data_IF_302905535062
#
_entry.id   IF_302905535062
#
_cell.length_a   1.000
_cell.length_b   1.000
_cell.length_c   1.000
_cell.angle_alpha   90.00
_cell.angle_beta   90.00
_cell.angle_gamma   90.00
#
_symmetry.space_group_name_H-M   'P 1'
#
loop_
_entity.id
_entity.type
_entity.pdbx_description
1 polymer ?
#
# COMPACT_ATOMS: atom_id res chain seq x y z
N UNK A 1 -46.79 47.75 43.86
CA UNK A 1 -46.16 48.44 43.62
C UNK A 1 -44.79 48.75 44.20
N UNK A 2 -43.88 48.70 43.32
CA UNK A 2 -42.09 49.24 43.48
C UNK A 2 -41.06 48.46 42.62
N UNK A 3 -41.15 49.60 41.49
CA UNK A 3 -39.52 49.31 40.68
C UNK A 3 -38.24 49.50 41.50
N UNK A 4 -37.59 48.90 41.01
CA UNK A 4 -36.38 48.42 40.88
C UNK A 4 -35.63 47.68 39.64
N UNK A 5 -35.22 48.50 38.80
CA UNK A 5 -33.65 48.89 39.11
C UNK A 5 -32.60 47.44 38.30
N UNK A 6 -32.60 47.13 37.15
CA UNK A 6 -31.02 46.58 37.02
C UNK A 6 -30.00 46.76 36.02
N UNK A 7 -29.49 47.94 36.66
CA UNK A 7 -28.34 48.08 35.77
C UNK A 7 -27.08 46.93 35.57
N UNK A 8 -27.37 47.77 33.81
CA UNK A 8 -26.30 46.60 32.95
C UNK A 8 -24.81 46.79 33.31
N UNK A 9 -24.10 46.02 34.16
CA UNK A 9 -22.60 46.00 34.42
C UNK A 9 -22.02 44.56 33.36
N UNK A 10 -21.40 45.59 32.89
CA UNK A 10 -20.09 44.13 31.90
C UNK A 10 -19.64 43.44 33.03
N UNK A 11 -19.31 42.16 32.10
CA UNK A 11 -18.79 40.98 33.08
C UNK A 11 -17.64 41.08 31.55
N UNK A 12 -16.19 40.21 32.28
CA UNK A 12 -15.10 40.59 31.29
C UNK A 12 -15.23 39.35 29.95
N UNK A 13 -15.04 39.46 29.26
CA UNK A 13 -14.39 38.51 27.89
C UNK A 13 -13.29 37.53 28.34
N UNK A 14 -13.41 36.80 29.31
CA UNK A 14 -11.99 35.70 29.41
C UNK A 14 -11.56 35.47 28.04
N UNK A 15 -11.16 35.80 27.57
CA UNK A 15 -9.95 34.90 26.21
C UNK A 15 -9.65 33.71 26.62
N UNK A 16 -9.79 32.68 25.97
CA UNK A 16 -9.32 31.35 26.66
C UNK A 16 -8.67 31.13 25.36
N UNK A 17 -6.93 31.83 25.49
CA UNK A 17 -6.21 31.32 23.93
C UNK A 17 -5.97 30.03 23.99
N UNK A 18 -6.57 28.68 23.44
CA UNK A 18 -6.26 27.91 22.76
C UNK A 18 -5.01 27.87 21.90
N UNK A 19 -4.01 27.19 21.97
CA UNK A 19 -2.68 27.25 21.51
C UNK A 19 -3.01 26.58 19.82
N UNK A 20 -2.79 26.72 19.00
CA UNK A 20 -2.73 26.43 17.58
C UNK A 20 -2.12 24.76 17.45
N UNK A 21 -1.64 24.66 18.30
CA UNK A 21 -1.14 23.07 18.75
C UNK A 21 -1.73 22.28 18.96
N UNK A 22 -3.31 22.31 19.70
CA UNK A 22 -4.10 21.64 20.34
C UNK A 22 -5.30 20.56 19.43
N UNK A 23 -5.01 21.28 17.63
CA UNK A 23 -5.65 20.61 17.06
C UNK A 23 -5.06 19.98 15.60
N UNK A 24 -4.16 19.45 15.83
CA UNK A 24 -3.47 18.64 14.82
C UNK A 24 -2.80 17.49 15.27
N UNK A 25 -3.64 16.29 16.17
CA UNK A 25 -2.97 15.14 16.82
C UNK A 25 -4.71 14.30 16.31
N UNK A 26 -5.44 14.80 15.59
CA UNK A 26 -6.75 14.17 15.11
C UNK A 26 -6.93 14.01 13.62
N UNK A 27 -7.02 12.56 12.91
CA UNK A 27 -6.96 12.30 11.50
C UNK A 27 -5.35 11.68 10.81
N UNK A 28 -4.53 11.20 11.59
CA UNK A 28 -3.91 10.10 10.70
C UNK A 28 -4.66 8.91 10.91
N UNK A 29 -5.35 8.71 10.11
CA UNK A 29 -6.01 7.15 10.16
C UNK A 29 -5.74 6.38 8.60
N UNK A 30 -5.84 7.21 7.43
CA UNK A 30 -5.45 6.55 6.10
C UNK A 30 -3.59 5.90 6.43
N UNK A 31 -3.41 4.87 5.93
CA UNK A 31 -2.18 5.17 5.47
C UNK A 31 -1.52 6.57 4.00
N UNK A 32 -0.59 7.21 4.71
CA UNK A 32 -0.35 8.23 3.65
C UNK A 32 0.39 7.63 3.08
N UNK A 33 -0.21 7.67 1.54
CA UNK A 33 0.85 7.27 0.53
C UNK A 33 1.32 8.46 -0.44
N UNK A 34 1.73 8.99 0.45
CA UNK A 34 2.63 10.08 -0.16
C UNK A 34 3.81 10.35 0.79
N UNK A 35 5.25 9.90 -0.22
CA UNK A 35 6.16 10.43 0.05
C UNK A 35 6.40 11.76 -0.39
N UNK A 36 6.82 12.82 -0.12
CA UNK A 36 7.37 14.34 -0.65
C UNK A 36 8.62 13.80 -1.55
N UNK A 37 8.41 14.34 -2.45
CA UNK A 37 9.21 14.48 -4.01
C UNK A 37 10.39 15.30 -3.49
N UNK A 38 10.99 15.89 -2.07
CA UNK A 38 11.74 16.71 -1.82
C UNK A 38 12.78 16.25 -1.37
N UNK A 39 12.79 14.54 -0.80
CA UNK A 39 13.81 14.12 0.10
C UNK A 39 14.86 13.57 -0.61
N UNK A 40 14.39 13.01 -2.00
CA UNK A 40 15.49 11.65 -2.54
C UNK A 40 16.24 13.07 -3.21
N UNK A 41 17.36 13.03 -2.52
CA UNK A 41 18.54 13.55 -3.33
C UNK A 41 19.66 12.49 -3.84
N UNK A 42 19.10 11.29 -5.12
CA UNK A 42 20.23 10.58 -4.85
C UNK A 42 21.67 11.13 -5.54
N UNK A 43 22.74 10.75 -4.71
CA UNK A 43 23.88 11.52 -4.89
C UNK A 43 24.35 11.63 -6.11
N UNK A 44 25.10 12.55 -7.08
CA UNK A 44 25.01 12.39 -8.34
C UNK A 44 26.29 11.76 -8.73
N UNK A 45 26.21 10.57 -9.04
CA UNK A 45 27.46 9.35 -8.89
C UNK A 45 27.56 9.73 -10.84
N UNK A 46 28.72 10.70 -10.81
CA UNK A 46 29.02 11.03 -12.20
C UNK A 46 30.12 9.94 -12.34
N UNK A 47 30.57 8.72 -12.15
CA UNK A 47 31.60 8.21 -12.69
C UNK A 47 32.51 8.81 -13.67
N UNK A 48 32.20 9.05 -14.71
CA UNK A 48 32.62 9.38 -16.16
C UNK A 48 33.45 11.00 -15.71
N UNK A 49 33.13 11.83 -14.79
CA UNK A 49 33.31 12.94 -14.70
C UNK A 49 34.86 12.85 -13.59
N UNK A 50 34.19 12.15 -12.70
CA UNK A 50 35.42 11.71 -11.68
C UNK A 50 36.31 11.05 -12.34
N UNK A 51 36.21 10.17 -13.48
CA UNK A 51 37.46 9.03 -13.82
C UNK A 51 38.00 9.95 -14.93
N UNK A 52 37.29 10.96 -15.96
CA UNK A 52 37.87 11.96 -16.78
C UNK A 52 38.52 13.13 -15.53
N UNK A 53 38.07 13.25 -14.09
CA UNK A 53 39.26 13.96 -13.73
C UNK A 53 40.89 13.84 -13.09
N UNK A 54 39.96 12.44 -12.89
CA UNK A 54 41.35 11.46 -12.17
C UNK A 54 42.67 11.32 -13.50
N UNK A 55 42.08 11.06 -14.54
CA UNK A 55 42.66 11.25 -15.33
C UNK A 55 43.64 11.70 -15.90
N UNK A 56 42.78 13.10 -16.10
CA UNK A 56 43.30 14.47 -16.26
C UNK A 56 44.62 14.36 -15.41
N UNK A 57 44.83 14.37 -13.67
CA UNK A 57 45.28 14.47 -12.93
C UNK A 57 46.51 13.73 -12.80
N UNK A 58 46.29 12.68 -13.44
CA UNK A 58 47.27 11.41 -13.21
C UNK A 58 47.96 11.19 -14.23
N UNK A 59 47.51 12.06 -15.83
CA UNK A 59 48.18 11.21 -16.77
C UNK A 59 48.61 9.53 -17.21
N UNK A 60 48.05 9.20 -16.39
CA UNK A 60 48.55 7.85 -16.51
C UNK A 60 46.41 7.08 -15.88
N UNK A 61 45.95 6.74 -16.90
CA UNK A 61 44.97 5.69 -16.13
C UNK A 61 45.07 4.04 -16.41
N UNK A 62 45.00 3.13 -15.63
CA UNK A 62 45.60 1.77 -15.85
C UNK A 62 43.76 1.38 -16.65
N UNK A 63 44.36 1.92 -18.52
CA UNK A 63 43.26 1.18 -19.15
C UNK A 63 42.51 0.01 -19.23
N UNK A 64 43.78 -0.78 -18.58
CA UNK A 64 43.15 -2.65 -18.42
C UNK A 64 42.34 -2.60 -17.30
N UNK A 65 41.98 -2.20 -16.51
CA UNK A 65 41.12 -1.80 -15.86
C UNK A 65 39.50 -1.64 -16.34
N UNK A 66 39.42 -0.27 -16.64
CA UNK A 66 38.65 0.17 -17.32
C UNK A 66 38.35 -0.21 -18.38
N UNK A 67 38.99 -0.86 -19.58
CA UNK A 67 38.24 -1.95 -20.37
C UNK A 67 37.68 -2.67 -20.02
N UNK A 68 38.06 -3.35 -19.06
CA UNK A 68 37.73 -5.06 -18.55
C UNK A 68 36.59 -4.84 -17.36
N UNK A 69 35.76 -3.81 -17.25
CA UNK A 69 34.98 -3.36 -16.53
C UNK A 69 33.59 -2.41 -16.93
N UNK A 70 34.32 -1.71 -18.20
CA UNK A 70 33.21 -0.93 -19.07
C UNK A 70 32.07 -0.42 -19.17
N UNK A 71 31.67 -2.57 -19.51
CA UNK A 71 30.20 -2.68 -19.71
C UNK A 71 29.74 -2.58 -18.73
N UNK A 72 30.27 -3.13 -17.28
CA UNK A 72 29.52 -2.77 -16.27
C UNK A 72 29.01 -1.47 -15.37
N UNK A 73 30.26 -1.01 -16.10
CA UNK A 73 29.86 0.64 -15.92
C UNK A 73 28.92 1.43 -16.55
N UNK A 74 29.21 1.55 -17.87
CA UNK A 74 28.08 1.75 -18.55
C UNK A 74 26.33 1.16 -17.69
N UNK A 75 26.72 -0.04 -17.58
CA UNK A 75 24.99 -0.84 -17.52
C UNK A 75 24.58 0.06 -16.27
N UNK A 76 25.33 0.52 -14.79
CA UNK A 76 25.09 0.96 -14.13
C UNK A 76 24.69 2.66 -14.24
N UNK A 77 25.49 3.17 -15.20
CA UNK A 77 25.20 4.36 -15.52
C UNK A 77 23.69 4.55 -16.34
N UNK A 78 23.66 3.50 -17.25
CA UNK A 78 22.08 3.57 -17.76
C UNK A 78 20.82 2.97 -16.74
N UNK A 79 21.51 2.24 -15.80
CA UNK A 79 20.21 2.17 -14.28
C UNK A 79 20.22 3.33 -13.87
N UNK A 80 20.98 3.64 -13.46
CA UNK A 80 20.94 5.52 -12.67
C UNK A 80 20.10 6.36 -13.60
N UNK A 81 20.77 6.28 -14.77
CA UNK A 81 19.64 7.62 -15.93
C UNK A 81 18.25 6.93 -16.04
N UNK A 82 18.03 5.60 -15.92
CA UNK A 82 16.52 4.93 -16.23
C UNK A 82 15.82 5.49 -14.79
N UNK A 83 16.89 5.14 -13.94
CA UNK A 83 15.81 4.98 -12.10
C UNK A 83 15.65 6.58 -12.13
N UNK A 84 16.46 7.94 -12.25
CA UNK A 84 16.34 9.28 -11.97
C UNK A 84 14.94 9.67 -13.05
N UNK A 85 15.17 9.13 -14.52
CA UNK A 85 14.06 9.33 -15.38
C UNK A 85 12.48 9.18 -14.92
N UNK A 86 12.72 7.48 -14.55
CA UNK A 86 11.98 6.99 -14.06
C UNK A 86 11.07 7.39 -12.40
N UNK A 87 11.65 7.96 -11.36
CA UNK A 87 11.59 8.88 -10.39
C UNK A 87 10.65 10.27 -10.91
N UNK A 88 11.98 10.78 -11.72
CA UNK A 88 10.99 12.32 -12.63
C UNK A 88 9.82 12.01 -13.22
N UNK A 89 9.79 10.87 -14.00
CA UNK A 89 8.59 10.95 -14.96
C UNK A 89 7.42 10.08 -13.34
N UNK A 90 7.67 9.76 -12.27
CA UNK A 90 6.14 9.80 -11.85
C UNK A 90 5.30 10.68 -11.54
N UNK A 91 4.01 10.45 -11.46
CA UNK A 91 2.63 10.95 -11.72
C UNK A 91 2.86 11.70 -9.95
N UNK A 92 1.42 11.82 -10.04
CA UNK A 92 1.38 12.47 -8.34
C UNK A 92 0.94 10.93 -7.50
N UNK A 93 0.75 10.04 -8.07
CA UNK A 93 0.44 8.69 -7.31
C UNK A 93 1.81 7.49 -8.13
N UNK A 94 2.23 7.15 -7.37
CA UNK A 94 3.59 6.14 -7.92
C UNK A 94 3.68 4.58 -7.65
N UNK A 95 4.21 3.92 -8.29
CA UNK A 95 4.13 2.33 -7.59
C UNK A 95 4.70 2.38 -6.45
N UNK A 96 4.32 1.51 -5.28
CA UNK A 96 5.04 1.52 -4.07
C UNK A 96 6.09 0.24 -4.24
N UNK A 97 7.26 0.84 -3.56
CA UNK A 97 7.84 -0.25 -3.67
C UNK A 97 7.89 -1.57 -2.73
N UNK A 98 8.20 -2.45 -2.53
CA UNK A 98 7.94 -3.33 -2.54
C UNK A 98 8.77 -4.09 -1.48
N UNK A 99 8.25 -4.36 -0.54
CA UNK A 99 9.47 -5.09 0.94
C UNK A 99 10.17 -5.83 1.45
N UNK A 100 9.97 -6.98 -0.22
CA UNK A 100 10.69 -7.86 -0.19
C UNK A 100 11.22 -7.80 -2.31
N UNK A 101 12.74 -8.46 -2.61
CA UNK A 101 12.93 -8.39 -3.57
C UNK A 101 12.27 -9.28 -4.39
N UNK A 102 11.26 -8.30 -4.95
CA UNK A 102 10.51 -9.44 -6.22
C UNK A 102 11.12 -10.26 -7.14
N UNK A 103 12.42 -9.92 -7.80
CA UNK A 103 12.97 -11.04 -8.06
C UNK A 103 13.36 -12.05 -7.78
N UNK A 104 12.97 -12.64 -6.72
CA UNK A 104 13.12 -13.81 -6.01
C UNK A 104 11.85 -14.60 -5.74
N UNK A 105 10.86 -13.58 -6.03
CA UNK A 105 9.58 -14.21 -5.51
C UNK A 105 9.31 -14.10 -4.75
N UNK A 106 7.75 -14.49 -4.22
CA UNK A 106 6.86 -14.63 -3.12
C UNK A 106 6.84 -16.03 -2.80
N UNK A 107 7.65 -16.72 -2.71
CA UNK A 107 7.78 -18.58 -2.25
C UNK A 107 7.29 -18.57 -0.80
N UNK A 108 6.29 -18.92 -1.13
CA UNK A 108 6.18 -20.75 -2.18
C UNK A 108 5.17 -20.21 -2.99
N UNK A 109 4.44 -18.88 -2.89
CA UNK A 109 3.05 -19.03 -3.47
C UNK A 109 3.30 -18.19 -4.92
N UNK A 110 4.18 -17.03 -5.60
CA UNK A 110 4.36 -16.54 -6.39
C UNK A 110 6.00 -16.80 -6.90
N UNK A 111 6.00 -17.49 -8.47
CA UNK A 111 7.58 -16.99 -8.87
C UNK A 111 7.81 -15.54 -9.15
N UNK A 112 9.09 -15.22 -9.96
CA UNK A 112 9.45 -14.15 -10.23
C UNK A 112 8.65 -13.44 -11.41
N UNK A 113 8.43 -14.11 -11.99
CA UNK A 113 7.80 -13.43 -13.28
C UNK A 113 6.73 -13.55 -13.14
N UNK A 114 6.20 -14.07 -12.42
CA UNK A 114 4.06 -13.93 -11.93
C UNK A 114 4.25 -12.42 -11.46
N UNK A 115 5.12 -11.73 -10.23
CA UNK A 115 5.19 -11.19 -9.77
C UNK A 115 5.55 -9.94 -10.75
N UNK A 116 6.42 -10.00 -11.93
CA UNK A 116 6.62 -9.18 -12.65
C UNK A 116 5.54 -8.80 -13.65
N UNK A 117 5.13 -9.35 -13.70
CA UNK A 117 3.92 -8.98 -14.22
C UNK A 117 2.42 -8.47 -14.02
N UNK A 118 2.36 -8.83 -12.41
CA UNK A 118 1.56 -8.28 -11.64
C UNK A 118 1.58 -6.80 -11.14
N UNK A 119 2.86 -6.97 -10.40
CA UNK A 119 3.30 -5.61 -10.20
C UNK A 119 4.14 -4.85 -10.88
N UNK A 120 4.68 -5.26 -12.04
CA UNK A 120 5.20 -4.33 -12.61
C UNK A 120 4.34 -3.90 -14.52
N UNK A 121 3.30 -4.67 -14.40
CA UNK A 121 2.62 -4.13 -15.49
C UNK A 121 0.95 -3.74 -15.04
N UNK A 122 0.50 -4.43 -14.15
CA UNK A 122 -0.94 -4.65 -14.16
C UNK A 122 -1.16 -3.38 -13.20
N UNK A 123 -0.18 -3.86 -11.47
CA UNK A 123 -0.50 -2.47 -11.12
C UNK A 123 0.14 -1.01 -11.33
N UNK A 124 1.22 -0.71 -12.08
CA UNK A 124 1.79 -0.21 -12.90
C UNK A 124 0.62 0.31 -13.73
N UNK A 125 0.13 -0.11 -14.78
CA UNK A 125 -0.83 0.26 -15.62
C UNK A 125 -2.05 1.07 -14.62
N UNK A 126 -2.49 0.42 -13.84
CA UNK A 126 -3.30 1.35 -12.87
C UNK A 126 -2.88 2.47 -12.29
N UNK A 127 -1.58 2.73 -11.34
CA UNK A 127 -1.09 4.06 -10.81
C UNK A 127 -1.27 5.02 -12.07
N UNK A 128 -0.38 4.16 -13.17
CA UNK A 128 -0.10 5.46 -15.07
C UNK A 128 -1.53 5.91 -15.06
N UNK A 129 -2.75 4.76 -15.26
CA UNK A 129 -3.70 5.24 -15.49
C UNK A 129 -4.61 6.20 -14.84
N UNK A 130 -4.72 5.98 -13.54
CA UNK A 130 -5.02 6.92 -12.09
C UNK A 130 -4.86 8.34 -12.42
N UNK A 131 -2.95 8.53 -12.74
CA UNK A 131 -3.32 9.73 -13.13
C UNK A 131 -3.39 10.75 -14.18
N UNK A 132 -3.43 9.72 -14.97
CA UNK A 132 -4.14 10.96 -16.32
C UNK A 132 -5.54 11.18 -16.27
N UNK A 133 -5.98 10.61 -15.33
CA UNK A 133 -7.28 10.77 -15.21
C UNK A 133 -7.85 11.68 -14.49
N UNK A 134 -6.74 12.03 -13.20
CA UNK A 134 -6.87 13.12 -12.44
C UNK A 134 -6.45 14.35 -12.25
N UNK A 135 -5.05 14.11 -13.83
CA UNK A 135 -4.83 15.75 -14.08
C UNK A 135 -5.81 16.59 -14.88
N UNK A 136 -5.67 17.86 -14.15
CA UNK A 136 -6.43 19.03 -14.40
C UNK A 136 -7.51 18.52 -13.66
N UNK A 137 -8.03 18.06 -12.91
CA UNK A 137 -9.34 17.82 -12.48
C UNK A 137 -9.45 18.05 -10.73
N UNK A 138 -10.43 18.70 -10.06
CA UNK A 138 -10.34 18.44 -8.65
C UNK A 138 -10.41 17.58 -7.74
N UNK A 139 -9.74 16.40 -8.42
CA UNK A 139 -9.42 15.38 -7.37
C UNK A 139 -7.72 15.37 -7.32
N UNK A 140 -7.29 16.02 -8.43
CA UNK A 140 -5.73 16.16 -8.49
C UNK A 140 -5.02 16.75 -7.22
N UNK A 141 -3.66 16.02 -6.05
CA UNK A 141 -3.57 16.49 -4.86
C UNK A 141 -4.66 16.14 -4.07
N UNK A 142 -5.06 15.27 -4.29
CA UNK A 142 -6.71 14.39 -3.30
C UNK A 142 -5.64 13.05 -2.66
N UNK A 143 -6.17 12.60 -1.69
CA UNK A 143 -5.43 11.46 -0.70
C UNK A 143 -6.20 10.68 -1.62
N UNK A 144 -5.55 8.84 -1.53
CA UNK A 144 -6.18 8.13 -2.57
C UNK A 144 -7.45 7.56 -2.34
N UNK A 145 -7.55 7.62 -0.54
CA UNK A 145 -8.81 6.92 0.04
C UNK A 145 -9.91 8.27 -0.37
N UNK A 146 -9.68 9.56 -0.13
CA UNK A 146 -10.60 10.06 -0.34
C UNK A 146 -10.93 10.39 -2.20
N UNK A 147 -10.06 10.02 -2.78
CA UNK A 147 -10.69 9.79 -4.20
C UNK A 147 -10.95 8.92 -4.51
N UNK A 148 -11.52 7.60 -3.85
CA UNK A 148 -12.19 6.27 -4.25
C UNK A 148 -13.52 6.69 -3.19
N UNK A 149 -13.35 7.30 -2.09
CA UNK A 149 -14.87 7.52 -1.31
C UNK A 149 -15.34 8.47 -2.06
N UNK A 150 -14.77 9.79 -3.03
CA UNK A 150 -15.53 10.77 -4.17
C UNK A 150 -16.28 9.81 -4.73
N UNK A 151 -15.58 8.79 -5.88
CA UNK A 151 -15.81 8.42 -7.08
C UNK A 151 -16.78 6.90 -7.03
N UNK A 152 -16.52 6.35 -5.68
CA UNK A 152 -17.59 4.92 -6.03
C UNK A 152 -18.74 4.96 -6.24
N UNK A 153 -19.57 5.61 -6.00
CA UNK A 153 -21.17 5.98 -6.44
C UNK A 153 -21.31 6.90 -7.87
N UNK A 154 -19.93 7.35 -8.07
CA UNK A 154 -20.41 8.17 -9.57
C UNK A 154 -19.97 7.15 -11.10
N UNK A 155 -21.40 7.23 -11.61
CA UNK A 155 -20.86 6.48 -12.63
C UNK A 155 -20.17 6.91 -13.74
N UNK A 156 -19.79 8.82 -13.61
CA UNK A 156 -19.24 9.17 -14.60
C UNK A 156 -18.08 9.12 -14.55
N UNK A 157 -17.21 8.86 -13.27
CA UNK A 157 -16.11 8.57 -12.65
C UNK A 157 -15.29 7.17 -12.41
N UNK A 158 -16.66 6.44 -12.83
CA UNK A 158 -15.92 4.75 -12.48
C UNK A 158 -14.89 4.35 -12.84
N UNK A 159 -14.26 4.95 -13.75
CA UNK A 159 -12.54 5.01 -14.78
C UNK A 159 -11.82 5.01 -13.77
N UNK A 160 -12.25 6.77 -12.86
CA UNK A 160 -10.76 6.89 -11.59
C UNK A 160 -11.01 6.13 -10.57
N UNK A 161 -12.51 5.57 -10.38
CA UNK A 161 -12.56 4.71 -8.92
C UNK A 161 -11.78 3.27 -9.24
N UNK A 162 -12.27 2.77 -10.51
CA UNK A 162 -11.79 1.62 -10.71
C UNK A 162 -10.01 1.88 -10.77
N UNK A 163 -9.19 2.60 -11.38
CA UNK A 163 -7.80 2.87 -11.00
C UNK A 163 -7.56 3.10 -9.64
N UNK A 164 -8.10 4.05 -9.11
CA UNK A 164 -7.73 4.05 -7.51
C UNK A 164 -7.82 2.98 -6.73
N UNK A 165 -8.97 2.13 -6.55
CA UNK A 165 -9.50 0.98 -5.89
C UNK A 165 -8.58 -0.09 -6.53
N UNK A 166 -8.43 -0.38 -7.76
CA UNK A 166 -6.82 -1.17 -8.10
C UNK A 166 -5.67 -0.91 -7.59
N UNK A 167 -5.30 0.16 -7.48
CA UNK A 167 -4.35 0.76 -6.70
C UNK A 167 -3.96 0.34 -5.27
N UNK A 168 -4.97 0.98 -4.53
CA UNK A 168 -5.03 0.57 -2.82
C UNK A 168 -5.28 -1.01 -3.14
N UNK A 169 -6.20 -1.62 -3.73
CA UNK A 169 -5.95 -2.99 -3.49
C UNK A 169 -5.14 -3.82 -3.94
N UNK A 170 -3.95 -3.41 -4.80
CA UNK A 170 -2.87 -3.90 -4.87
C UNK A 170 -1.44 -3.53 -3.71
N UNK A 171 -1.54 -2.34 -3.23
CA UNK A 171 -0.84 -1.73 -2.04
C UNK A 171 -1.11 -2.73 -1.18
N UNK A 172 -2.26 -2.92 -0.94
CA UNK A 172 -2.49 -3.69 0.44
C UNK A 172 -2.54 -5.30 0.13
N UNK A 173 -2.37 -5.81 -0.88
CA UNK A 173 -2.07 -6.84 -0.90
C UNK A 173 -0.44 -7.32 -0.90
N UNK A 174 0.21 -6.38 -1.34
CA UNK A 174 1.70 -6.87 -1.26
C UNK A 174 2.50 -6.71 0.10
N UNK A 175 1.53 -5.94 0.86
CA UNK A 175 1.25 -5.43 2.43
C UNK A 175 1.52 -6.79 3.41
N UNK A 176 -0.03 -7.80 2.80
CA UNK A 176 -0.54 -8.87 2.93
C UNK A 176 0.48 -10.19 3.08
N UNK A 177 1.36 -9.84 2.01
CA UNK A 177 2.32 -11.41 1.81
C UNK A 177 3.95 -10.85 1.68
N UNK A 178 4.83 -12.09 2.46
CA UNK A 178 6.32 -11.80 2.22
C UNK A 178 6.79 -13.35 1.72
N UNK A 179 7.39 -13.48 1.62
CA UNK A 179 8.35 -14.85 1.52
C UNK A 179 8.26 -15.14 2.53
N UNK A 180 8.22 -16.48 2.68
CA UNK A 180 8.00 -17.68 3.48
C UNK A 180 6.72 -17.00 4.53
N UNK A 181 6.13 -16.19 4.57
CA UNK A 181 5.50 -15.74 5.60
C UNK A 181 5.69 -15.20 7.12
N UNK A 182 5.03 -15.34 7.72
CA UNK A 182 5.06 -14.93 9.25
C UNK A 182 4.36 -15.99 10.22
N UNK A 183 4.70 -16.13 11.47
CA UNK A 183 3.85 -16.63 12.79
C UNK A 183 2.42 -15.76 12.62
N UNK A 184 1.31 -16.40 13.44
CA UNK A 184 0.25 -15.91 13.44
C UNK A 184 0.58 -15.23 15.08
N UNK A 185 0.53 -13.81 15.14
CA UNK A 185 0.75 -13.44 16.84
C UNK A 185 -0.11 -14.35 17.80
N UNK A 186 -0.04 -14.41 19.69
CA UNK A 186 -0.67 -14.90 19.82
C UNK A 186 -1.86 -14.01 20.27
N UNK A 187 -1.81 -13.25 20.33
CA UNK A 187 -3.31 -12.14 20.86
C UNK A 187 -4.42 -12.42 19.89
N UNK A 188 -3.47 -12.29 18.28
CA UNK A 188 -4.33 -12.26 17.16
C UNK A 188 -5.19 -14.10 17.07
N UNK A 189 -4.01 -14.80 17.45
CA UNK A 189 -4.56 -16.25 17.07
C UNK A 189 -5.69 -16.42 18.42
N UNK A 190 -5.23 -16.54 19.32
CA UNK A 190 -6.82 -16.41 20.44
C UNK A 190 -7.82 -15.83 19.92
N UNK A 191 -7.71 -14.20 19.24
CA UNK A 191 -8.74 -13.60 19.13
C UNK A 191 -9.44 -14.54 17.84
N UNK A 192 -8.74 -14.97 17.05
CA UNK A 192 -9.35 -15.67 15.47
C UNK A 192 -10.37 -17.15 16.37
N UNK A 193 -8.96 -17.68 16.80
CA UNK A 193 -10.31 -19.12 17.48
C UNK A 193 -11.51 -18.58 18.59
N UNK A 194 -11.43 -18.01 19.08
CA UNK A 194 -12.41 -17.46 19.27
C UNK A 194 -13.53 -17.27 18.85
N UNK A 195 -13.63 -16.72 17.60
CA UNK A 195 -14.41 -16.05 16.68
C UNK A 195 -15.12 -17.52 15.97
N UNK A 196 -13.88 -18.26 15.42
CA UNK A 196 -13.83 -19.09 14.03
C UNK A 196 -13.56 -20.20 14.98
N UNK A 197 -13.75 -20.90 15.39
CA UNK A 197 -13.49 -22.03 16.58
C UNK A 197 -11.67 -22.49 16.36
N UNK A 198 -11.30 -22.37 15.20
CA UNK A 198 -9.77 -22.50 15.35
C UNK A 198 -9.03 -21.40 13.88
N UNK A 199 -8.10 -21.32 13.56
CA UNK A 199 -7.19 -20.74 12.85
C UNK A 199 -7.57 -21.75 11.19
N UNK A 200 -7.40 -22.81 11.75
CA UNK A 200 -7.56 -23.84 10.24
C UNK A 200 -8.78 -23.31 9.94
N UNK A 201 -10.18 -23.72 10.63
CA UNK A 201 -11.44 -23.48 10.03
C UNK A 201 -11.82 -21.77 9.45
N UNK A 202 -10.85 -20.95 10.20
CA UNK A 202 -10.95 -19.59 9.53
C UNK A 202 -10.13 -19.47 8.04
N UNK A 203 -8.83 -19.98 8.03
CA UNK A 203 -8.40 -20.17 6.67
C UNK A 203 -9.23 -21.18 5.53
N UNK A 204 -9.89 -21.88 5.93
CA UNK A 204 -10.93 -22.49 5.41
C UNK A 204 -11.82 -21.91 4.62
N UNK A 205 -12.90 -21.16 5.58
CA UNK A 205 -13.89 -20.11 5.34
C UNK A 205 -13.54 -19.27 4.41
N UNK A 206 -12.34 -18.42 4.92
CA UNK A 206 -11.41 -17.57 3.85
C UNK A 206 -11.25 -17.96 2.49
N UNK A 207 -10.48 -19.09 2.14
CA UNK A 207 -10.07 -19.77 1.32
C UNK A 207 -11.64 -20.13 0.44
N UNK A 208 -12.56 -20.58 1.10
CA UNK A 208 -13.71 -20.90 0.47
C UNK A 208 -14.55 -19.82 -0.24
N UNK A 209 -14.59 -18.51 0.33
CA UNK A 209 -14.83 -17.12 -0.08
C UNK A 209 -13.66 -16.79 -1.42
N UNK A 210 -13.03 -17.20 -1.64
CA UNK A 210 -11.99 -16.83 -2.50
C UNK A 210 -12.18 -17.85 -3.88
N UNK A 211 -12.34 -19.17 -3.32
CA UNK A 211 -13.00 -20.20 -4.62
C UNK A 211 -14.21 -19.66 -5.31
N UNK A 212 -14.97 -18.83 -4.06
CA UNK A 212 -16.40 -18.95 -5.01
C UNK A 212 -16.72 -17.49 -5.50
N UNK A 213 -16.06 -16.84 -5.17
CA UNK A 213 -15.69 -15.64 -6.04
C UNK A 213 -15.90 -15.55 -7.07
N UNK A 214 -16.99 -15.46 -8.07
CA UNK A 214 -16.96 -15.74 -9.61
C UNK A 214 -16.45 -14.53 -10.16
N UNK A 215 -15.61 -14.71 -11.39
CA UNK A 215 -15.25 -13.78 -11.93
C UNK A 215 -13.91 -13.39 -11.61
N UNK A 216 -13.88 -11.65 -11.76
CA UNK A 216 -12.15 -11.32 -11.09
C UNK A 216 -12.70 -10.47 -9.89
N UNK A 217 -11.55 -10.03 -9.11
CA UNK A 217 -11.88 -9.80 -7.58
C UNK A 217 -11.09 -10.27 -6.46
N UNK A 218 -11.40 -9.54 -5.44
CA UNK A 218 -10.47 -9.31 -4.51
C UNK A 218 -11.53 -10.30 -3.11
N UNK A 219 -10.40 -10.99 -2.15
CA UNK A 219 -11.35 -11.19 -0.68
C UNK A 219 -10.53 -10.81 0.12
N UNK A 220 -11.43 -10.23 1.20
CA UNK A 220 -10.75 -9.26 2.10
C UNK A 220 -10.89 -9.99 3.76
N UNK A 221 -10.00 -10.28 4.46
CA UNK A 221 -10.66 -10.38 6.10
C UNK A 221 -10.39 -9.01 6.71
N UNK A 222 -11.69 -8.88 7.39
CA UNK A 222 -11.70 -7.48 7.41
C UNK A 222 -12.12 -7.83 9.41
N UNK A 223 -12.23 -6.25 9.80
CA UNK A 223 -12.58 -6.30 11.14
C UNK A 223 -13.81 -5.39 11.21
N UNK A 224 -14.89 -5.48 11.46
CA UNK A 224 -16.41 -4.36 11.54
C UNK A 224 -16.11 -4.13 12.90
N UNK A 225 -15.78 -2.78 13.54
CA UNK A 225 -15.77 -1.91 14.30
C UNK A 225 -16.97 -1.84 15.17
N UNK A 226 -17.80 -1.53 14.15
CA UNK A 226 -19.20 -1.79 15.21
C UNK A 226 -20.25 -2.67 15.68
N UNK A 227 -19.60 -3.99 15.08
CA UNK A 227 -19.72 -5.21 15.26
C UNK A 227 -19.06 -5.46 16.54
N UNK A 228 -18.06 -5.08 16.60
CA UNK A 228 -16.38 -5.84 17.30
C UNK A 228 -15.90 -6.95 17.13
N UNK A 229 -16.60 -7.57 15.84
CA UNK A 229 -16.27 -8.76 15.24
C UNK A 229 -15.32 -9.05 14.23
N UNK A 230 -14.88 -9.95 13.40
CA UNK A 230 -13.94 -10.36 12.29
C UNK A 230 -15.19 -10.28 11.18
N UNK A 231 -15.09 -10.06 9.97
CA UNK A 231 -15.68 -10.62 8.88
C UNK A 231 -14.94 -10.85 7.40
N UNK A 232 -15.81 -11.57 6.69
CA UNK A 232 -14.86 -11.66 4.74
C UNK A 232 -15.75 -11.09 4.00
N UNK A 233 -15.08 -10.24 3.68
CA UNK A 233 -15.29 -9.49 2.17
C UNK A 233 -15.00 -10.21 1.03
N UNK A 234 -16.29 -10.41 -0.03
CA UNK A 234 -16.25 -10.71 -1.32
C UNK A 234 -16.44 -9.75 -2.16
N UNK A 235 -15.47 -9.05 -2.83
CA UNK A 235 -15.85 -7.88 -3.50
C UNK A 235 -15.22 -7.90 -5.42
N UNK A 236 -16.21 -7.96 -5.86
CA UNK A 236 -16.16 -8.04 -7.39
C UNK A 236 -15.50 -7.02 -7.83
N UNK A 237 -14.28 -7.41 -8.97
CA UNK A 237 -13.65 -6.58 -9.91
C UNK A 237 -12.57 -5.77 -8.99
N UNK A 238 -13.01 -3.93 -8.89
CA UNK A 238 -12.16 -3.16 -8.30
C UNK A 238 -12.95 -2.58 -6.86
N UNK A 239 -13.97 -3.92 -6.51
CA UNK A 239 -14.81 -3.34 -4.94
C UNK A 239 -13.41 -3.00 -4.14
N UNK A 240 -13.58 -2.11 -3.01
CA UNK A 240 -12.61 -2.20 -2.15
C UNK A 240 -13.63 -1.70 -1.07
N UNK A 241 -12.70 -2.16 0.27
CA UNK A 241 -13.29 -2.07 2.01
C UNK A 241 -13.34 -1.11 2.43
N UNK A 242 -12.40 0.04 1.34
CA UNK A 242 -12.72 1.86 2.19
C UNK A 242 -13.87 2.45 1.71
N UNK A 243 -14.78 2.01 0.85
CA UNK A 243 -16.13 2.38 0.55
C UNK A 243 -17.08 1.98 1.70
N UNK A 244 -16.17 1.29 3.09
CA UNK A 244 -17.08 1.01 4.40
C UNK A 244 -16.28 1.36 5.17
N UNK A 245 -16.66 2.70 5.65
CA UNK A 245 -15.84 3.92 7.09
C UNK A 245 -16.08 2.90 8.03
N UNK A 246 -16.51 1.57 8.55
CA UNK A 246 -16.51 0.96 9.55
C UNK A 246 -16.29 -0.53 9.83
N UNK A 247 -15.39 -0.77 8.29
CA UNK A 247 -14.63 -2.09 8.15
C UNK A 247 -13.04 -1.36 8.18
N UNK A 248 -12.35 -2.41 8.77
CA UNK A 248 -10.29 -2.09 8.79
C UNK A 248 -10.44 -3.44 8.37
N UNK A 249 -9.49 -3.42 7.20
CA UNK A 249 -8.93 -4.52 6.09
C UNK A 249 -7.93 -4.83 6.80
N UNK A 250 -7.59 -6.35 6.71
CA UNK A 250 -6.42 -7.12 7.87
C UNK A 250 -5.71 -8.15 6.75
N UNK A 251 -6.43 -8.60 5.92
CA UNK A 251 -5.65 -9.59 4.86
C UNK A 251 -6.51 -9.18 3.85
N UNK A 252 -5.88 -9.24 2.58
CA UNK A 252 -6.41 -9.37 1.52
C UNK A 252 -5.51 -10.69 0.23
N UNK A 253 -6.32 -11.23 -0.35
CA UNK A 253 -6.00 -12.14 -1.43
C UNK A 253 -6.44 -11.66 -2.85
N UNK A 254 -5.65 -11.60 -3.77
CA UNK A 254 -6.30 -11.02 -5.38
C UNK A 254 -6.91 -12.54 -5.81
N UNK A 255 -8.17 -12.69 -6.86
CA UNK A 255 -8.52 -13.61 -7.78
C UNK A 255 -8.91 -13.33 -8.75
N UNK A 256 -8.14 -12.43 -8.88
CA UNK A 256 -7.80 -12.14 -10.84
C UNK A 256 -6.97 -12.78 -11.32
N UNK A 257 -7.81 -13.20 -12.73
CA UNK A 257 -6.62 -14.56 -12.79
C UNK A 257 -5.31 -14.12 -13.70
N UNK A 258 -5.12 -12.99 -13.45
CA UNK A 258 -3.63 -12.20 -13.98
C UNK A 258 -2.85 -12.73 -12.57
N UNK A 259 -2.95 -13.07 -11.22
CA UNK A 259 -2.40 -12.92 -10.15
C UNK A 259 -1.85 -14.37 -10.05
N UNK A 260 -2.33 -15.23 -10.88
CA UNK A 260 -2.16 -16.80 -10.04
C UNK A 260 -1.78 -17.10 -11.93
N UNK A 261 -2.27 -16.95 -13.08
CA UNK A 261 -2.62 -17.88 -14.12
C UNK A 261 -0.79 -18.27 -15.01
N UNK A 262 0.07 -17.28 -14.44
CA UNK A 262 1.30 -18.05 -15.38
C UNK A 262 2.12 -19.06 -14.04
N UNK A 263 1.83 -19.51 -12.79
CA UNK A 263 2.22 -20.17 -12.05
C UNK A 263 1.01 -21.22 -11.95
N UNK A 264 -0.05 -21.11 -11.95
CA UNK A 264 -1.08 -21.75 -11.50
C UNK A 264 -2.52 -22.43 -12.79
N UNK A 265 -2.09 -21.66 -14.13
CA UNK A 265 -3.03 -21.44 -15.01
C UNK A 265 -4.72 -21.34 -14.30
N UNK A 266 -5.49 -22.34 -14.66
CA UNK A 266 -6.81 -22.43 -14.12
C UNK A 266 -6.98 -22.84 -13.02
N UNK A 267 -5.89 -23.13 -12.17
CA UNK A 267 -5.71 -23.94 -10.63
C UNK A 267 -6.01 -22.37 -9.81
N UNK A 268 -7.23 -22.12 -9.64
CA UNK A 268 -7.19 -21.20 -8.67
C UNK A 268 -7.15 -21.97 -6.94
N UNK A 269 -7.30 -23.02 -6.86
CA UNK A 269 -7.57 -23.80 -5.49
C UNK A 269 -6.08 -24.42 -5.44
N UNK A 270 -5.37 -24.67 -6.62
CA UNK A 270 -3.73 -25.04 -6.00
C UNK A 270 -3.27 -23.19 -5.32
N UNK A 271 -3.47 -22.28 -5.82
CA UNK A 271 -2.69 -21.12 -5.90
C UNK A 271 -3.25 -20.26 -4.20
N UNK A 272 -4.49 -20.57 -3.92
CA UNK A 272 -5.23 -20.99 -2.56
C UNK A 272 -4.71 -21.34 -1.49
N UNK A 273 -4.72 -22.33 -1.92
CA UNK A 273 -3.69 -23.90 -0.85
C UNK A 273 -2.83 -23.30 -0.28
N UNK A 274 -1.75 -22.42 -1.21
CA UNK A 274 -0.71 -21.87 -0.60
C UNK A 274 -0.46 -20.11 0.18
N UNK A 275 -1.55 -19.64 0.02
CA UNK A 275 -2.07 -18.01 0.43
C UNK A 275 -0.90 -18.17 1.89
N UNK A 276 -2.15 -18.89 2.89
CA UNK A 276 -1.73 -18.71 3.92
C UNK A 276 -0.22 -18.91 4.26
N UNK A 277 0.47 -19.92 3.57
CA UNK A 277 2.07 -19.97 3.70
C UNK A 277 2.88 -18.61 3.46
N UNK A 278 2.69 -17.75 3.41
CA UNK A 278 3.17 -16.25 2.78
C UNK A 278 2.31 -15.14 3.78
N UNK A 279 1.19 -15.20 4.39
CA UNK A 279 0.75 -14.08 4.55
C UNK A 279 1.74 -13.78 5.87
N UNK A 280 1.46 -11.89 5.32
CA UNK A 280 2.10 -11.48 7.00
C UNK A 280 1.09 -11.10 7.93
N UNK A 281 0.92 -12.00 9.08
CA UNK A 281 0.14 -11.46 9.94
C UNK A 281 0.44 -10.68 11.05
N UNK A 282 1.69 -10.56 10.96
CA UNK A 282 2.05 -9.37 11.99
C UNK A 282 1.10 -8.13 11.43
N UNK A 283 1.28 -7.90 10.01
CA UNK A 283 0.45 -6.86 9.02
C UNK A 283 -1.21 -6.97 9.66
N UNK A 284 -1.42 -7.43 9.63
CA UNK A 284 -2.92 -7.95 10.49
C UNK A 284 -3.37 -7.77 11.45
N UNK A 285 -2.10 -8.47 12.31
CA UNK A 285 -2.16 -7.89 13.53
C UNK A 285 -1.96 -6.74 14.15
N UNK A 286 -1.17 -5.96 13.43
CA UNK A 286 -1.09 -4.21 13.56
C UNK A 286 -2.27 -3.53 13.03
N UNK A 287 -2.87 -4.12 11.92
CA UNK A 287 -4.43 -3.59 11.81
C UNK A 287 -5.64 -3.59 12.74
N UNK A 288 -5.24 -5.08 13.34
CA UNK A 288 -6.41 -5.43 14.10
C UNK A 288 -6.34 -4.55 15.38
N UNK A 289 -5.24 -4.38 15.90
CA UNK A 289 -4.40 -3.48 17.01
C UNK A 289 -5.32 -2.32 17.27
N UNK A 290 -4.80 -1.55 15.95
CA UNK A 290 -5.03 -0.15 15.93
C UNK A 290 -6.84 0.00 15.57
N UNK A 291 -7.11 -0.59 15.19
CA UNK A 291 -8.88 -0.72 15.26
C UNK A 291 -9.36 -0.74 16.25
N UNK A 292 -8.98 -1.95 17.26
CA UNK A 292 -9.13 -1.88 18.69
C UNK A 292 -8.96 -1.06 19.53
N UNK A 293 -7.90 -0.09 19.37
CA UNK A 293 -7.61 0.71 20.21
C UNK A 293 -6.46 -0.02 21.05
N UNK A 294 -5.80 -0.91 20.73
CA UNK A 294 -4.78 -1.71 21.71
C UNK A 294 -3.47 -1.46 21.09
N UNK A 295 -2.50 -0.80 22.27
CA UNK A 295 -1.31 -0.93 22.07
C UNK A 295 -0.48 -2.08 20.98
N UNK A 296 0.31 -1.04 20.11
CA UNK A 296 0.90 -2.29 18.96
C UNK A 296 2.43 -1.41 18.83
N UNK A 297 3.66 -2.05 18.62
CA UNK A 297 4.90 -1.96 18.26
C UNK A 297 4.54 -1.41 17.12
N UNK A 298 5.19 -0.62 16.26
CA UNK A 298 5.64 0.00 15.33
C UNK A 298 7.06 -1.19 14.53
N UNK A 299 7.30 -1.94 14.04
CA UNK A 299 8.40 -1.88 13.91
C UNK A 299 8.87 -1.46 12.67
N UNK A 300 9.75 -0.25 12.89
CA UNK A 300 10.41 0.51 11.88
C UNK A 300 11.62 -1.00 11.29
N UNK A 301 11.44 -1.44 10.57
CA UNK A 301 12.32 -1.87 9.42
C UNK A 301 12.70 -0.29 8.61
N UNK A 302 13.69 0.12 9.37
CA UNK A 302 14.28 1.31 8.27
C UNK A 302 13.89 2.63 8.98
#
# INVERSE_FOLDING_TARGET
MRRSAFSTGAVPAIAATVSPAALQASRRGGLVMHTPKSDIELGRFKFMEQYNEFRNRSGRAPDYYVEKYRDTYWRVDEYIRRAEHYIQSQGFFYLPTLEFPWYRGCLPLLSSYQIRLHYGRHHRAYVEKLNQLIEGTPLYGSNLDEIILRTHDDVMLTGVYNNAAQHYNHCFFWKCIQPYGSNIPPDLKAAVEKQYGSVEEFEKIFTDAALNLFGSGWVYWVYDTRLGQFDILSLSNAGCPLTSTHVVPLLCVDVWEHTYYVDYENNRAAFLAKYFNVVDWHWAERHWKRATGQEYYEMKFW
#
